data_IF_393414826762
#
_entry.id   IF_393414826762
#
_cell.length_a   1.000
_cell.length_b   1.000
_cell.length_c   1.000
_cell.angle_alpha   90.00
_cell.angle_beta   90.00
_cell.angle_gamma   90.00
#
_symmetry.space_group_name_H-M   'P 1'
#
loop_
_entity.id
_entity.type
_entity.pdbx_description
1 polymer ?
#
# COMPACT_ATOMS: atom_id res chain seq x y z
N UNK A 1 0.05 9.80 26.81
CA UNK A 1 -0.93 10.65 25.98
C UNK A 1 -0.70 10.02 24.49
N UNK A 2 -2.07 9.89 23.92
CA UNK A 2 -1.69 9.99 22.35
C UNK A 2 -1.12 11.28 21.69
N UNK A 3 -0.39 10.79 21.37
CA UNK A 3 -0.09 12.55 20.52
C UNK A 3 -1.05 12.59 19.35
N UNK A 4 -1.44 13.74 19.23
CA UNK A 4 -2.58 13.64 18.77
C UNK A 4 -2.23 14.08 17.14
N UNK A 5 -2.26 13.18 16.26
CA UNK A 5 -2.19 13.59 14.54
C UNK A 5 -2.52 15.45 13.96
N UNK A 6 -2.01 15.72 13.44
CA UNK A 6 -1.78 16.88 13.08
C UNK A 6 -2.88 17.03 11.89
N UNK A 7 -4.12 17.90 12.07
CA UNK A 7 -5.35 17.95 10.86
C UNK A 7 -4.44 18.47 9.60
N UNK A 8 -4.16 17.24 8.72
CA UNK A 8 -3.57 17.45 7.35
C UNK A 8 -4.82 17.76 6.43
N UNK A 9 -4.64 19.00 6.03
CA UNK A 9 -5.81 19.42 4.67
C UNK A 9 -5.26 19.06 3.40
N UNK A 10 -5.52 18.25 2.58
CA UNK A 10 -5.31 18.39 1.17
C UNK A 10 -6.35 18.32 0.23
N UNK A 11 -5.89 19.17 -1.02
CA UNK A 11 -6.90 19.34 -1.87
C UNK A 11 -6.48 18.55 -3.19
N UNK A 12 -7.35 18.60 -3.91
CA UNK A 12 -7.43 17.95 -5.42
C UNK A 12 -8.36 17.47 -5.80
N UNK A 13 -8.61 18.24 -7.32
CA UNK A 13 -9.34 18.50 -8.33
C UNK A 13 -9.71 16.97 -9.32
N UNK A 14 -10.63 16.84 -9.15
CA UNK A 14 -11.32 15.41 -9.38
C UNK A 14 -12.40 15.46 -10.76
N UNK A 15 -12.27 14.84 -11.73
CA UNK A 15 -13.65 15.05 -12.35
C UNK A 15 -14.76 13.87 -12.50
N UNK A 16 -15.98 13.64 -11.96
CA UNK A 16 -17.24 13.06 -11.37
C UNK A 16 -18.49 13.34 -12.82
N UNK A 17 -18.57 12.38 -13.17
CA UNK A 17 -19.42 12.62 -14.76
C UNK A 17 -19.54 13.75 -15.38
N UNK A 18 -17.97 14.31 -15.86
CA UNK A 18 -17.69 15.21 -16.60
C UNK A 18 -17.63 16.82 -15.61
N UNK A 19 -17.72 16.92 -14.55
CA UNK A 19 -18.09 17.64 -13.61
C UNK A 19 -16.95 17.83 -12.63
N UNK A 20 -15.90 19.09 -12.77
CA UNK A 20 -14.64 18.68 -11.86
C UNK A 20 -14.96 19.46 -10.43
N UNK A 21 -14.55 18.53 -9.31
CA UNK A 21 -14.87 18.84 -8.04
C UNK A 21 -13.62 19.36 -6.99
N UNK A 22 -12.97 19.83 -6.75
CA UNK A 22 -12.04 20.24 -5.63
C UNK A 22 -12.63 19.46 -4.36
N UNK A 23 -11.40 18.09 -4.03
CA UNK A 23 -11.84 17.47 -3.09
C UNK A 23 -11.17 17.68 -1.61
N UNK A 24 -11.30 18.12 -0.41
CA UNK A 24 -10.65 18.54 0.75
C UNK A 24 -10.90 17.22 1.42
N UNK A 25 -9.98 16.62 1.71
CA UNK A 25 -9.79 15.57 2.87
C UNK A 25 -9.47 16.15 4.32
N UNK A 26 -9.69 15.85 5.17
CA UNK A 26 -9.58 16.34 6.96
C UNK A 26 -9.40 14.91 7.46
N UNK A 27 -8.41 14.94 7.77
CA UNK A 27 -8.17 13.49 8.51
C UNK A 27 -8.34 13.61 10.23
N UNK A 28 -9.55 12.96 10.35
CA UNK A 28 -10.64 12.57 12.33
C UNK A 28 -9.36 12.06 12.82
N UNK A 29 -8.66 12.40 14.11
CA UNK A 29 -8.52 11.24 14.97
C UNK A 29 -9.75 10.78 15.58
N UNK A 30 -9.83 9.47 15.29
CA UNK A 30 -11.10 8.80 15.90
C UNK A 30 -10.96 7.17 16.02
N UNK A 31 -11.43 6.43 16.78
CA UNK A 31 -11.81 5.25 17.42
C UNK A 31 -13.24 5.02 16.30
N UNK A 32 -13.82 5.60 16.08
CA UNK A 32 -15.43 5.20 16.07
C UNK A 32 -15.57 4.98 13.93
N UNK A 33 -15.91 3.63 13.66
CA UNK A 33 -15.74 3.24 12.60
C UNK A 33 -14.20 3.26 11.97
N UNK A 34 -13.46 3.19 12.92
CA UNK A 34 -11.94 3.46 12.38
C UNK A 34 -11.24 1.82 11.49
N UNK A 35 -10.63 2.30 10.46
CA UNK A 35 -9.82 0.49 10.33
C UNK A 35 -9.37 -0.46 11.26
N UNK A 36 -9.22 -1.57 11.46
CA UNK A 36 -8.58 -2.20 12.21
C UNK A 36 -6.95 -2.27 13.49
N UNK A 37 -6.85 -2.06 14.29
CA UNK A 37 -5.46 -1.99 14.47
C UNK A 37 -4.20 -2.26 13.23
N UNK A 38 -3.39 -1.35 13.49
CA UNK A 38 -1.90 -2.00 12.87
C UNK A 38 -0.98 -1.73 13.47
N UNK A 39 -0.19 -3.28 13.50
CA UNK A 39 0.85 -3.63 14.29
C UNK A 39 2.25 -2.85 13.25
N UNK A 40 2.85 -2.06 13.90
CA UNK A 40 4.05 -1.29 13.32
C UNK A 40 5.11 -1.86 14.39
N UNK A 41 5.97 -2.63 13.46
CA UNK A 41 7.46 -3.21 14.03
C UNK A 41 8.48 -2.61 13.40
N UNK A 42 9.17 -1.77 14.49
CA UNK A 42 10.49 -1.49 14.09
C UNK A 42 11.45 -2.37 14.61
N UNK A 43 12.04 -3.16 13.39
CA UNK A 43 13.02 -4.32 12.96
C UNK A 43 14.72 -3.04 12.81
N UNK A 44 15.12 -4.39 13.40
CA UNK A 44 16.61 -3.69 13.55
C UNK A 44 17.58 -4.77 13.91
N UNK A 45 19.03 -4.85 13.23
CA UNK A 45 19.87 -6.21 13.58
C UNK A 45 19.31 -7.40 13.53
N UNK A 46 18.10 -7.49 12.80
CA UNK A 46 17.11 -8.77 12.47
C UNK A 46 17.50 -9.86 11.26
N UNK A 47 16.68 -10.63 11.20
CA UNK A 47 16.25 -10.99 10.03
C UNK A 47 15.00 -10.10 9.38
N UNK A 48 15.15 -10.08 7.85
CA UNK A 48 14.19 -9.13 7.32
C UNK A 48 12.83 -9.72 7.41
N UNK A 49 11.74 -8.72 7.38
CA UNK A 49 10.60 -8.95 7.92
C UNK A 49 9.33 -8.17 7.16
N UNK A 50 8.83 -8.89 5.85
CA UNK A 50 7.61 -8.81 5.46
C UNK A 50 6.51 -7.89 6.26
N UNK A 51 6.06 -7.17 5.09
CA UNK A 51 4.82 -6.25 5.63
C UNK A 51 3.61 -7.36 5.14
N UNK A 52 2.63 -7.12 5.89
CA UNK A 52 0.92 -6.99 5.05
C UNK A 52 -0.23 -6.45 5.39
N UNK A 53 -1.31 -6.87 4.95
CA UNK A 53 -2.53 -5.86 4.90
C UNK A 53 -2.47 -6.25 6.54
N UNK A 54 -3.04 -5.23 7.09
CA UNK A 54 -3.49 -4.71 8.71
C UNK A 54 -4.81 -4.94 8.88
N UNK A 55 -5.44 -6.15 8.17
CA UNK A 55 -6.75 -6.66 8.21
C UNK A 55 -7.23 -7.91 8.95
N UNK A 56 -8.12 -8.02 9.45
CA UNK A 56 -8.53 -8.89 10.20
C UNK A 56 -8.60 -9.76 8.88
N UNK A 57 -8.74 -11.40 9.57
CA UNK A 57 -9.20 -12.81 8.49
C UNK A 57 -10.42 -12.64 8.90
N UNK A 58 -11.08 -12.64 7.90
CA UNK A 58 -12.31 -12.63 7.79
C UNK A 58 -13.52 -13.64 6.72
N UNK A 59 -12.05 -13.94 6.05
CA UNK A 59 -12.00 -15.16 4.80
C UNK A 59 -11.12 -16.18 4.38
N UNK A 60 -11.44 -17.63 3.72
CA UNK A 60 -9.95 -18.36 3.61
C UNK A 60 -9.43 -17.49 3.06
N UNK A 61 -9.42 -16.77 2.27
CA UNK A 61 -8.67 -15.83 1.64
C UNK A 61 -7.65 -14.62 2.32
N UNK A 62 -7.95 -13.53 2.80
CA UNK A 62 -7.08 -13.59 4.07
C UNK A 62 -6.69 -14.04 5.21
N UNK A 63 -7.17 -15.07 5.10
CA UNK A 63 -6.20 -16.00 5.96
C UNK A 63 -4.74 -16.74 5.39
N UNK A 64 -5.24 -17.18 4.13
CA UNK A 64 -3.48 -17.63 3.52
C UNK A 64 -2.83 -16.35 3.50
N UNK A 65 -3.81 -15.32 3.17
CA UNK A 65 -2.48 -13.80 2.90
C UNK A 65 -1.80 -13.88 4.66
N UNK A 66 -2.95 -13.51 5.52
CA UNK A 66 -2.16 -13.65 6.67
C UNK A 66 -0.94 -14.70 7.67
N UNK A 67 -1.44 -15.84 6.83
CA UNK A 67 -0.27 -16.98 7.03
C UNK A 67 1.55 -16.73 5.93
N UNK A 68 1.22 -15.98 5.23
CA UNK A 68 2.55 -15.62 3.89
C UNK A 68 2.38 -14.49 4.35
N UNK A 69 2.21 -13.34 4.99
CA UNK A 69 2.30 -12.25 5.31
C UNK A 69 1.89 -12.31 6.94
N UNK A 70 1.84 -11.12 7.56
CA UNK A 70 1.63 -10.54 8.96
C UNK A 70 0.61 -9.32 8.93
N UNK A 71 -0.60 -9.19 9.89
CA UNK A 71 -0.85 -8.19 9.93
C UNK A 71 0.00 -6.59 10.61
N UNK A 72 1.19 -6.42 10.16
CA UNK A 72 1.94 -5.54 10.59
C UNK A 72 2.33 -5.34 9.18
N UNK A 73 2.88 -3.61 9.74
CA UNK A 73 3.44 -2.90 8.53
C UNK A 73 4.83 -2.69 9.69
N UNK A 74 6.36 -3.15 8.55
CA UNK A 74 7.35 -3.21 9.69
C UNK A 74 8.44 -2.17 8.79
N UNK A 75 9.28 -1.64 9.56
CA UNK A 75 10.38 -0.54 9.25
C UNK A 75 11.54 -1.64 9.80
N UNK A 76 12.32 -2.10 8.33
CA UNK A 76 13.48 -2.61 8.83
C UNK A 76 15.10 -1.92 8.43
N UNK A 77 15.54 -1.43 9.62
CA UNK A 77 16.73 -0.35 9.12
C UNK A 77 18.22 -1.29 10.05
N UNK A 78 18.83 -0.85 9.72
CA UNK A 78 20.28 -1.22 10.16
C UNK A 78 20.42 -2.77 9.33
N UNK A 79 21.46 -3.27 9.91
CA UNK A 79 21.62 -4.89 9.78
C UNK A 79 20.66 -5.54 9.16
N UNK A 80 20.22 -6.23 8.45
CA UNK A 80 19.38 -6.65 7.77
C UNK A 80 19.85 -8.13 7.41
N UNK A 81 19.63 -9.27 7.63
CA UNK A 81 19.46 -10.58 6.61
C UNK A 81 18.38 -11.04 5.62
N UNK A 82 19.07 -10.66 4.16
CA UNK A 82 17.74 -11.17 3.45
C UNK A 82 17.68 -12.06 2.59
N UNK A 83 17.28 -13.36 3.46
CA UNK A 83 17.08 -15.09 2.97
C UNK A 83 16.24 -14.96 1.30
N UNK A 84 15.40 -13.47 0.94
CA UNK A 84 14.53 -13.88 -0.27
C UNK A 84 14.83 -12.83 -1.43
N UNK A 85 16.22 -11.83 -1.17
CA UNK A 85 16.92 -11.21 -2.20
C UNK A 85 17.89 -11.31 -2.64
N UNK A 86 18.82 -11.86 -1.18
CA UNK A 86 20.23 -11.94 -1.31
C UNK A 86 20.36 -12.21 0.46
N UNK A 87 20.88 -13.70 0.04
CA UNK A 87 21.07 -14.76 1.01
C UNK A 87 22.66 -14.06 1.94
N UNK A 88 22.22 -12.69 2.61
CA UNK A 88 23.35 -12.47 3.13
C UNK A 88 22.78 -11.24 4.37
N UNK A 89 23.91 -10.46 5.33
CA UNK A 89 23.33 -9.79 6.09
C UNK A 89 23.92 -8.54 4.77
N UNK A 90 22.79 -7.17 5.17
CA UNK A 90 23.01 -6.10 3.95
C UNK A 90 22.78 -5.02 5.42
N UNK A 91 23.12 -3.73 5.26
CA UNK A 91 22.66 -2.64 6.14
C UNK A 91 22.01 -1.60 5.44
N UNK A 92 20.39 -1.87 5.45
CA UNK A 92 19.15 -0.84 5.46
C UNK A 92 19.52 0.48 5.59
N UNK A 93 19.55 1.77 4.99
CA UNK A 93 20.37 2.55 5.45
C UNK A 93 18.20 3.47 5.69
N UNK A 94 18.23 4.47 6.82
CA UNK A 94 17.08 5.17 7.27
C UNK A 94 16.62 5.69 6.50
N UNK A 95 17.39 6.62 5.17
CA UNK A 95 16.57 7.63 4.21
C UNK A 95 16.07 6.82 3.19
N UNK A 96 16.40 5.14 2.62
CA UNK A 96 16.15 4.36 1.88
C UNK A 96 14.71 4.05 2.33
N UNK A 97 14.87 3.36 3.41
CA UNK A 97 14.01 2.35 4.32
C UNK A 97 12.49 3.85 4.70
N UNK A 98 12.73 5.09 5.04
CA UNK A 98 11.73 5.63 5.04
C UNK A 98 10.53 5.94 3.71
N UNK A 99 11.62 5.61 2.70
CA UNK A 99 10.82 6.02 1.36
C UNK A 99 9.79 4.60 1.02
N UNK A 100 10.60 3.41 1.59
CA UNK A 100 9.85 1.98 1.37
C UNK A 100 8.83 1.88 2.02
N UNK A 101 9.03 2.38 3.61
CA UNK A 101 7.71 2.20 4.43
C UNK A 101 7.00 3.20 4.00
N UNK A 102 6.84 4.32 3.86
CA UNK A 102 5.75 4.98 2.92
C UNK A 102 5.02 4.15 2.09
N UNK A 103 5.54 3.68 0.65
CA UNK A 103 5.36 2.88 -0.11
C UNK A 103 4.48 1.86 0.29
N UNK A 104 5.27 0.98 1.26
CA UNK A 104 4.44 -0.31 2.07
C UNK A 104 3.58 0.13 3.16
N UNK A 105 3.63 1.11 3.66
CA UNK A 105 2.73 1.25 4.53
C UNK A 105 1.16 2.12 3.50
N UNK A 106 1.32 2.78 2.63
CA UNK A 106 0.22 3.28 1.56
C UNK A 106 0.16 2.10 0.94
N UNK A 107 0.20 0.85 0.35
CA UNK A 107 0.16 0.10 -0.22
C UNK A 107 -0.58 -0.70 0.62
N UNK A 108 -0.33 -1.25 2.20
CA UNK A 108 -1.02 -1.98 2.76
C UNK A 108 -2.68 -1.54 3.06
N UNK A 109 -2.29 -0.11 3.96
CA UNK A 109 -3.36 0.44 4.31
C UNK A 109 -4.39 0.55 3.17
N UNK A 110 -4.01 0.92 1.90
CA UNK A 110 -4.59 0.96 0.74
C UNK A 110 -5.76 -0.26 0.64
N UNK A 111 -4.82 -1.22 0.76
CA UNK A 111 -5.99 -2.78 0.85
C UNK A 111 -7.30 -2.88 1.52
N UNK A 112 -6.99 -2.04 2.79
CA UNK A 112 -8.18 -1.94 3.66
C UNK A 112 -9.59 -1.45 2.85
N UNK A 113 -9.07 -0.58 2.82
CA UNK A 113 -9.58 1.24 1.88
C UNK A 113 -10.30 0.03 0.78
N UNK A 114 -9.56 -0.89 -0.02
CA UNK A 114 -10.12 -1.45 -1.24
C UNK A 114 -11.09 -2.64 -1.02
N UNK A 115 -10.67 -3.22 0.41
CA UNK A 115 -11.65 -4.62 0.62
C UNK A 115 -12.65 -3.79 1.41
N UNK A 116 -12.80 -2.86 1.89
CA UNK A 116 -14.35 -1.61 2.62
C UNK A 116 -15.25 -1.66 0.96
N UNK A 117 -14.61 -1.17 0.19
CA UNK A 117 -14.95 -0.82 -1.25
C UNK A 117 -16.23 -2.02 -1.89
N UNK A 118 -14.77 -2.99 -1.87
CA UNK A 118 -15.38 -3.69 -2.98
C UNK A 118 -15.05 -5.32 -2.55
N UNK A 119 -14.79 -5.69 -1.32
CA UNK A 119 -14.57 -7.29 -0.81
C UNK A 119 -13.10 -7.44 -0.86
N UNK A 120 -12.78 -8.59 -0.04
CA UNK A 120 -11.49 -8.98 -0.25
C UNK A 120 -10.43 -9.85 -1.56
N UNK A 121 -11.51 -10.44 -2.54
CA UNK A 121 -11.14 -10.71 -3.78
C UNK A 121 -11.07 -8.91 -4.62
N UNK A 122 -11.92 -8.09 -4.59
CA UNK A 122 -11.04 -6.59 -5.64
C UNK A 122 -10.09 -6.53 -4.82
N UNK A 123 -10.06 -6.41 -3.17
CA UNK A 123 -8.55 -5.52 -2.43
C UNK A 123 -7.49 -6.60 -2.95
N UNK A 124 -7.72 -8.31 -2.84
CA UNK A 124 -6.24 -8.87 -2.97
C UNK A 124 -6.27 -9.24 -4.81
N UNK A 125 -7.12 -9.20 -5.44
CA UNK A 125 -7.36 -9.85 -7.04
C UNK A 125 -7.28 -8.14 -7.41
N UNK A 126 -6.48 -7.03 -6.82
CA UNK A 126 -6.59 -5.61 -7.64
C UNK A 126 -5.98 -5.65 -9.13
N UNK A 127 -6.74 -5.34 -10.30
CA UNK A 127 -5.84 -4.95 -11.54
C UNK A 127 -5.11 -6.45 -12.00
N UNK A 128 -5.71 -7.48 -11.48
CA UNK A 128 -4.93 -9.00 -12.19
C UNK A 128 -4.04 -8.96 -12.78
N UNK A 129 -2.89 -8.13 -11.12
CA UNK A 129 -1.23 -8.89 -11.25
C UNK A 129 -1.25 -9.71 -10.44
N UNK A 130 -1.56 -10.26 -9.36
CA UNK A 130 -1.53 -11.04 -9.17
C UNK A 130 -2.67 -12.00 -9.04
N UNK A 131 -2.10 -13.41 -8.42
CA UNK A 131 -3.09 -14.31 -7.89
C UNK A 131 -3.79 -14.22 -6.39
N UNK A 132 -4.82 -13.84 -6.27
CA UNK A 132 -5.38 -13.43 -5.23
C UNK A 132 -5.16 -14.77 -4.21
N UNK A 133 -4.90 -15.66 -4.42
CA UNK A 133 -4.71 -16.86 -3.16
C UNK A 133 -3.41 -16.84 -2.84
N UNK A 134 -2.56 -16.70 -4.00
CA UNK A 134 -1.14 -17.19 -3.89
C UNK A 134 -0.42 -16.20 -3.56
N UNK A 135 -0.67 -14.97 -3.81
CA UNK A 135 -0.69 -13.27 -3.53
C UNK A 135 1.07 -13.42 -4.76
N UNK A 136 1.08 -14.49 -5.51
CA UNK A 136 2.39 -14.62 -6.29
C UNK A 136 1.89 -13.56 -7.85
N UNK A 137 2.90 -12.55 -7.82
CA UNK A 137 2.51 -12.10 -9.42
C UNK A 137 2.55 -12.54 -10.42
N UNK A 138 1.53 -12.42 -11.41
CA UNK A 138 0.71 -13.23 -12.56
C UNK A 138 1.73 -12.75 -13.69
N UNK A 139 2.04 -13.91 -14.55
CA UNK A 139 2.58 -14.20 -16.02
C UNK A 139 2.12 -12.87 -16.81
N UNK A 140 0.81 -12.08 -17.09
CA UNK A 140 0.52 -11.37 -17.39
C UNK A 140 0.68 -9.62 -16.77
N UNK A 141 1.40 -10.03 -15.85
CA UNK A 141 1.11 -8.41 -14.93
C UNK A 141 2.17 -7.30 -15.49
N UNK A 142 1.69 -6.65 -15.91
CA UNK A 142 2.24 -5.26 -16.63
C UNK A 142 3.58 -4.80 -16.00
N UNK A 143 4.87 -4.31 -17.18
CA UNK A 143 5.94 -3.84 -16.69
C UNK A 143 5.83 -2.50 -16.20
N UNK A 144 7.01 -1.94 -15.74
CA UNK A 144 6.74 -0.63 -15.05
C UNK A 144 6.92 0.03 -16.05
N UNK A 145 6.35 1.27 -16.06
CA UNK A 145 6.27 2.41 -16.89
C UNK A 145 7.22 3.04 -17.12
N UNK A 146 8.14 3.11 -18.41
CA UNK A 146 9.25 4.48 -17.91
C UNK A 146 9.13 5.79 -17.80
N UNK A 147 7.97 6.22 -18.10
CA UNK A 147 7.63 7.51 -17.95
C UNK A 147 6.11 7.82 -16.96
N UNK A 148 6.01 8.81 -16.53
CA UNK A 148 4.63 9.04 -15.73
C UNK A 148 4.60 8.77 -14.60
N UNK A 149 2.88 8.85 -13.84
CA UNK A 149 2.64 8.10 -12.74
C UNK A 149 2.35 6.43 -12.78
N UNK A 150 2.71 5.70 -11.46
CA UNK A 150 2.53 4.49 -11.44
C UNK A 150 1.46 4.17 -10.37
N UNK A 151 0.62 3.72 -10.50
CA UNK A 151 -0.58 3.01 -9.71
C UNK A 151 0.58 1.91 -8.42
N UNK A 152 0.40 2.53 -7.61
CA UNK A 152 0.58 1.89 -6.34
C UNK A 152 0.23 0.33 -5.71
N UNK A 153 -1.04 0.11 -6.46
CA UNK A 153 -1.43 -1.02 -5.97
C UNK A 153 -0.75 -2.49 -6.66
N UNK A 154 -0.65 -2.42 -8.16
CA UNK A 154 -0.60 -3.70 -8.78
C UNK A 154 0.99 -4.28 -8.77
N UNK A 155 1.85 -5.41 -8.75
CA UNK A 155 2.50 -5.59 -8.64
C UNK A 155 2.96 -5.64 -9.80
N UNK A 156 4.26 -5.07 -10.54
CA UNK A 156 4.74 -5.11 -11.80
C UNK A 156 6.25 -5.69 -12.18
N UNK A 157 6.21 -5.60 -13.27
CA UNK A 157 7.53 -6.60 -13.57
C UNK A 157 8.64 -5.67 -14.21
N UNK A 158 9.92 -6.43 -14.41
CA UNK A 158 11.01 -5.77 -14.37
C UNK A 158 10.74 -4.96 -16.29
N UNK A 159 10.88 -4.22 -16.13
CA UNK A 159 11.25 -3.34 -17.84
C UNK A 159 12.69 -3.21 -17.93
N UNK A 160 13.10 -2.27 -18.88
CA UNK A 160 14.23 -2.29 -19.79
C UNK A 160 15.48 -1.91 -18.42
N UNK A 161 15.01 -1.45 -17.54
CA UNK A 161 15.97 -0.57 -16.54
C UNK A 161 16.36 -1.69 -15.17
N UNK A 162 15.05 -2.62 -15.78
CA UNK A 162 14.98 -4.06 -14.10
C UNK A 162 13.75 -3.75 -13.25
N UNK A 163 13.76 -4.24 -12.01
CA UNK A 163 13.06 -3.97 -10.53
C UNK A 163 12.95 -2.19 -10.70
N UNK A 164 12.02 -2.41 -9.54
CA UNK A 164 11.00 -1.59 -8.79
C UNK A 164 12.96 -0.58 -8.52
N UNK A 165 13.52 -0.92 -7.50
CA UNK A 165 15.24 -0.05 -7.14
C UNK A 165 15.81 0.52 -8.43
N UNK A 166 15.59 -0.44 -9.83
CA UNK A 166 16.37 0.53 -10.86
C UNK A 166 15.53 1.46 -11.42
N UNK A 167 14.27 1.71 -11.01
CA UNK A 167 13.76 2.94 -11.77
C UNK A 167 13.89 4.15 -11.24
N UNK A 168 14.28 5.14 -11.97
CA UNK A 168 14.83 6.36 -11.55
C UNK A 168 12.97 7.31 -11.12
N UNK A 169 13.58 7.97 -9.90
CA UNK A 169 12.45 8.72 -9.02
C UNK A 169 11.19 7.81 -8.70
N UNK A 170 11.86 6.21 -8.62
CA UNK A 170 10.14 5.61 -8.54
C UNK A 170 8.95 5.65 -7.06
N UNK A 171 10.00 6.22 -5.94
CA UNK A 171 8.89 6.13 -5.15
C UNK A 171 7.97 7.89 -5.00
N UNK A 172 8.64 8.84 -6.13
CA UNK A 172 8.08 10.06 -6.52
C UNK A 172 7.31 10.16 -7.66
N UNK A 173 7.31 8.72 -8.29
CA UNK A 173 6.03 8.54 -9.74
C UNK A 173 5.02 7.42 -8.66
N UNK A 174 4.73 6.78 -7.85
CA UNK A 174 3.76 6.24 -7.02
C UNK A 174 2.63 7.14 -6.98
N UNK A 175 1.61 6.58 -7.24
CA UNK A 175 0.13 7.44 -6.60
C UNK A 175 -0.87 6.35 -6.52
N UNK A 176 -1.91 6.80 -5.86
CA UNK A 176 -3.09 5.70 -6.24
C UNK A 176 -3.95 6.22 -7.54
N UNK A 177 -4.55 5.21 -7.74
CA UNK A 177 -5.24 5.42 -9.13
C UNK A 177 -6.73 5.89 -8.88
N UNK A 178 -7.26 6.59 -10.10
CA UNK A 178 -8.15 7.39 -9.85
C UNK A 178 -9.22 6.52 -9.19
N UNK A 179 -9.47 5.49 -9.78
CA UNK A 179 -10.41 4.62 -8.98
C UNK A 179 -10.77 4.12 -7.94
N UNK A 180 -9.42 4.08 -7.37
CA UNK A 180 -9.55 3.42 -5.74
C UNK A 180 -9.29 5.01 -4.90
N UNK A 181 -9.01 6.22 -5.91
CA UNK A 181 -9.70 7.63 -5.29
C UNK A 181 -11.00 7.71 -4.97
N UNK A 182 -11.86 7.57 -6.15
CA UNK A 182 -13.61 7.28 -5.96
C UNK A 182 -13.90 6.34 -5.45
N UNK A 183 -13.03 5.14 -5.01
CA UNK A 183 -13.24 4.05 -4.24
C UNK A 183 -13.63 4.84 -2.54
N UNK A 184 -12.25 5.40 -2.41
CA UNK A 184 -12.71 6.10 -0.65
C UNK A 184 -13.32 7.07 -0.77
N UNK A 185 -13.62 8.18 -1.88
CA UNK A 185 -14.62 9.02 -1.67
C UNK A 185 -16.35 8.30 -1.97
N UNK A 186 -16.31 7.05 -2.56
CA UNK A 186 -17.71 6.54 -2.53
C UNK A 186 -17.50 6.06 -0.67
N UNK A 187 -16.97 5.80 0.15
CA UNK A 187 -16.48 5.35 1.37
C UNK A 187 -17.00 6.20 2.58
N UNK A 188 -16.89 7.51 1.95
CA UNK A 188 -17.05 8.56 2.89
C UNK A 188 -18.86 8.98 2.76
N UNK A 189 -19.58 8.27 2.11
CA UNK A 189 -21.04 8.57 1.88
C UNK A 189 -21.26 10.19 1.46
N UNK A 190 -20.44 10.67 0.53
CA UNK A 190 -20.37 12.36 0.59
C UNK A 190 -21.88 12.40 0.53
N UNK A 191 -22.30 13.42 1.61
CA UNK A 191 -23.32 14.43 1.18
C UNK A 191 -23.38 16.02 0.44
N UNK A 192 -23.40 15.34 -0.87
CA UNK A 192 -23.34 16.97 -1.78
C UNK A 192 -24.77 17.75 -1.19
N UNK A 193 -24.52 19.11 -0.81
CA UNK A 193 -24.33 20.06 -0.07
C UNK A 193 -24.73 21.27 -0.84
#
# INVERSE_FOLDING_TARGET
MPNKIPLIKTGFIQAVNGELYEVFVNAINTTKKAMDDVDLIFNTNNKWMRSGNPGTVEDPISFVGNIVSREAICYNVGYIYEYFYKDSWDYQIENSENLEFKFTSSHEIGHTILKAYGGTFYSYGHKESVNTITQNQKSSAPKFPLEGEIDIMPYLKDNKYGGKLRQPNIYKRFVASQKDVLSLLWLTKLELR
#
